data_IF_665305638028
#
_entry.id   IF_665305638028
#
_cell.length_a   1.000
_cell.length_b   1.000
_cell.length_c   1.000
_cell.angle_alpha   90.00
_cell.angle_beta   90.00
_cell.angle_gamma   90.00
#
_symmetry.space_group_name_H-M   'P 1'
#
loop_
_entity.id
_entity.type
_entity.pdbx_description
1 polymer ?
#
# COMPACT_ATOMS: atom_id res chain seq x y z
N UNK A 1 10.89 -16.17 11.09
CA UNK A 1 10.46 -14.65 11.13
C UNK A 1 11.41 -13.80 10.62
N UNK A 2 11.45 -13.79 9.29
CA UNK A 2 13.00 -12.85 8.64
C UNK A 2 12.44 -11.18 9.18
N UNK A 3 13.34 -10.49 9.99
CA UNK A 3 13.32 -9.19 9.71
C UNK A 3 13.75 -8.70 8.63
N UNK A 4 13.39 -8.54 7.60
CA UNK A 4 14.88 -7.48 6.85
C UNK A 4 15.25 -6.64 7.86
N UNK A 5 16.86 -6.17 7.10
CA UNK A 5 17.45 -5.72 7.95
C UNK A 5 17.34 -3.98 7.02
N UNK A 6 16.90 -2.99 8.06
CA UNK A 6 16.07 -1.50 7.71
C UNK A 6 17.28 -0.55 7.15
N UNK A 7 18.17 -1.18 6.26
CA UNK A 7 19.11 -0.42 5.92
C UNK A 7 18.69 0.70 4.07
N UNK A 8 17.70 0.46 4.01
CA UNK A 8 17.21 1.23 2.62
C UNK A 8 16.07 1.83 2.64
N UNK A 9 15.79 1.80 3.69
CA UNK A 9 14.63 3.36 3.79
C UNK A 9 15.37 4.54 4.18
N UNK A 10 15.11 5.38 3.65
CA UNK A 10 15.78 7.12 3.72
C UNK A 10 14.44 7.71 3.99
N UNK A 11 14.36 7.97 4.90
CA UNK A 11 13.31 8.78 6.02
C UNK A 11 14.29 10.32 5.49
N UNK A 12 13.23 11.29 5.48
CA UNK A 12 13.87 13.01 5.84
C UNK A 12 14.25 13.18 7.37
N UNK A 13 14.08 12.25 8.36
CA UNK A 13 14.43 12.45 9.87
C UNK A 13 14.61 11.14 9.95
N UNK A 14 15.52 10.81 10.61
CA UNK A 14 15.92 9.41 11.25
C UNK A 14 16.83 9.46 12.23
N UNK A 15 16.57 9.34 13.16
CA UNK A 15 17.55 8.62 14.99
C UNK A 15 17.31 7.29 14.20
N UNK A 16 18.55 6.68 14.60
CA UNK A 16 18.79 4.84 14.80
C UNK A 16 18.86 4.53 16.70
N UNK A 17 17.35 3.96 16.94
CA UNK A 17 17.66 3.00 18.16
C UNK A 17 17.88 1.32 18.15
N UNK A 18 18.79 0.79 17.80
CA UNK A 18 19.24 -0.41 17.23
C UNK A 18 18.51 -1.09 16.37
N UNK A 19 18.21 -2.43 16.19
CA UNK A 19 18.03 -3.37 14.87
C UNK A 19 16.21 -2.68 14.34
N UNK A 20 15.56 -1.71 14.94
CA UNK A 20 14.23 -1.07 14.49
C UNK A 20 14.44 0.54 13.84
N UNK A 21 13.58 0.76 13.49
CA UNK A 21 13.52 2.16 13.02
C UNK A 21 12.85 2.58 13.94
N UNK A 22 13.87 3.81 15.16
CA UNK A 22 13.28 4.18 15.99
C UNK A 22 12.70 5.57 14.73
N UNK A 23 11.45 5.16 14.83
CA UNK A 23 10.43 5.90 13.82
C UNK A 23 9.68 7.97 14.24
N UNK A 24 10.46 7.85 15.53
CA UNK A 24 9.99 9.13 16.18
C UNK A 24 9.12 8.82 16.63
N UNK A 25 8.37 9.74 17.13
CA UNK A 25 6.56 9.92 17.61
C UNK A 25 6.26 9.98 16.33
N UNK A 26 5.83 8.70 16.05
CA UNK A 26 4.89 8.69 14.72
C UNK A 26 3.23 8.91 15.17
N UNK A 27 3.42 10.53 15.43
CA UNK A 27 2.16 11.10 15.46
C UNK A 27 1.77 11.13 13.66
N UNK A 28 1.14 10.59 13.37
CA UNK A 28 0.66 10.37 11.74
C UNK A 28 -0.51 10.05 11.00
N UNK A 29 -1.31 11.02 11.20
CA UNK A 29 -2.81 10.85 10.64
C UNK A 29 -3.02 10.36 9.19
N UNK A 30 -1.75 11.00 8.21
CA UNK A 30 -1.47 10.48 6.70
C UNK A 30 -0.24 9.60 6.36
N UNK A 31 -0.15 8.38 5.80
CA UNK A 31 0.72 8.43 5.11
C UNK A 31 1.15 8.06 3.66
N UNK A 32 2.25 8.31 3.08
CA UNK A 32 1.82 7.35 1.59
C UNK A 32 2.83 6.88 1.45
N UNK A 33 2.97 6.06 0.65
CA UNK A 33 4.47 4.51 0.15
C UNK A 33 4.24 4.68 -1.05
N UNK A 34 5.80 5.14 -1.65
CA UNK A 34 6.32 4.92 -2.89
C UNK A 34 7.39 3.97 -2.98
N UNK A 35 7.41 3.47 -4.00
CA UNK A 35 8.56 2.84 -4.22
C UNK A 35 8.55 1.93 -5.63
N UNK A 36 9.49 1.27 -6.03
CA UNK A 36 9.23 0.21 -7.26
C UNK A 36 8.34 -0.96 -6.97
N UNK A 37 7.78 -2.26 -8.09
CA UNK A 37 7.23 -2.73 -7.74
C UNK A 37 8.10 -4.35 -6.91
N UNK A 38 8.19 -5.00 -5.74
CA UNK A 38 9.05 -5.96 -5.23
C UNK A 38 10.12 -5.12 -4.57
N UNK A 39 10.14 -3.76 -3.79
CA UNK A 39 10.25 -3.15 -3.26
C UNK A 39 9.83 -3.47 -1.59
N UNK A 40 9.07 -4.00 -0.92
CA UNK A 40 8.94 -4.60 0.07
C UNK A 40 7.66 -3.91 0.42
N UNK A 41 7.02 -2.74 -0.15
CA UNK A 41 5.78 -1.93 0.09
C UNK A 41 4.26 -2.87 1.34
N UNK A 42 4.18 -4.06 0.00
CA UNK A 42 2.88 -4.70 0.71
C UNK A 42 3.52 -5.56 1.73
N UNK A 43 4.52 -5.74 2.28
CA UNK A 43 5.22 -6.58 3.41
C UNK A 43 5.08 -5.35 4.49
N UNK A 44 5.48 -4.03 4.27
CA UNK A 44 5.05 -3.35 5.79
C UNK A 44 4.00 -2.64 5.44
N UNK A 45 3.42 -2.24 4.91
CA UNK A 45 1.68 -1.57 5.07
C UNK A 45 0.99 -2.41 5.60
N UNK A 46 1.11 -3.52 5.49
CA UNK A 46 -0.11 -4.28 6.68
C UNK A 46 0.82 -4.18 8.26
N UNK A 47 2.36 -3.98 8.48
CA UNK A 47 2.81 -3.92 9.55
C UNK A 47 2.46 -2.40 10.16
N UNK A 48 2.55 -1.43 9.37
CA UNK A 48 2.24 0.06 9.63
C UNK A 48 0.85 -0.16 10.01
N UNK A 49 0.04 -0.55 9.33
CA UNK A 49 -0.94 -0.08 9.67
C UNK A 49 -1.57 -0.89 11.12
N UNK A 50 -1.20 -2.11 10.95
CA UNK A 50 -1.85 -2.51 12.27
C UNK A 50 -1.17 -2.17 13.62
N UNK A 51 0.82 -1.61 13.25
CA UNK A 51 1.01 -0.55 14.15
C UNK A 51 0.53 0.74 14.93
N UNK A 52 0.09 1.12 13.76
CA UNK A 52 -0.58 2.73 14.07
C UNK A 52 -1.87 2.70 13.71
N UNK A 53 -2.93 1.58 14.08
CA UNK A 53 -4.53 1.46 13.64
C UNK A 53 -5.11 2.22 12.41
N UNK A 54 -3.45 2.54 11.25
CA UNK A 54 -4.42 3.26 9.86
C UNK A 54 -5.18 2.77 9.26
N UNK A 55 -5.93 3.50 8.53
CA UNK A 55 -6.61 2.47 7.11
C UNK A 55 -5.61 2.08 6.01
N UNK A 56 -5.43 1.18 5.70
CA UNK A 56 -4.94 0.65 4.23
C UNK A 56 -5.51 1.17 2.86
N UNK A 57 -5.15 1.85 2.45
CA UNK A 57 -6.21 2.56 1.24
C UNK A 57 -4.96 1.80 -0.23
N UNK A 58 -5.01 0.37 -0.82
CA UNK A 58 -4.43 -0.07 -1.81
C UNK A 58 -5.63 0.09 -3.22
N UNK A 59 -5.21 1.33 -3.98
CA UNK A 59 -5.65 1.48 -4.77
C UNK A 59 -6.49 0.27 -5.92
N UNK A 60 -5.32 -0.54 -6.18
CA UNK A 60 -5.82 -1.86 -7.08
C UNK A 60 -6.97 -2.58 -5.86
N UNK A 61 -6.79 -2.82 -4.76
CA UNK A 61 -7.50 -3.37 -4.12
C UNK A 61 -9.17 -2.61 -3.85
N UNK A 62 -9.60 -1.49 -3.76
CA UNK A 62 -10.24 -0.24 -3.34
C UNK A 62 -10.77 -0.09 -4.62
N UNK A 63 -10.12 -0.52 -6.37
CA UNK A 63 -10.87 -0.44 -7.46
C UNK A 63 -11.37 -1.85 -7.75
N UNK A 64 -11.12 -2.86 -7.06
CA UNK A 64 -11.49 -4.39 -7.92
C UNK A 64 -12.82 -4.55 -6.60
N UNK A 65 -12.56 -3.83 -5.07
CA UNK A 65 -14.05 -3.93 -4.36
C UNK A 65 -15.22 -3.08 -5.04
N UNK A 66 -14.73 -1.94 -5.14
CA UNK A 66 -15.83 -0.67 -5.91
C UNK A 66 -16.64 -1.89 -6.65
N UNK A 67 -15.69 -2.63 -7.99
CA UNK A 67 -16.23 -2.69 -8.88
C UNK A 67 -17.19 -3.88 -8.51
N UNK A 68 -16.67 -5.07 -7.88
CA UNK A 68 -17.39 -5.91 -7.06
C UNK A 68 -18.51 -5.66 -6.33
N UNK A 69 -18.68 -4.45 -5.46
CA UNK A 69 -19.89 -4.28 -4.96
C UNK A 69 -20.81 -3.62 -5.99
N UNK A 70 -20.37 -2.83 -6.88
CA UNK A 70 -21.22 -2.06 -8.55
C UNK A 70 -21.47 -0.51 -7.45
N UNK A 71 -20.69 -0.39 -6.41
CA UNK A 71 -20.94 1.34 -6.43
C UNK A 71 -20.82 2.04 -7.83
N UNK A 72 -21.43 3.03 -8.03
CA UNK A 72 -21.43 3.79 -9.14
C UNK A 72 -20.63 4.38 -9.64
N UNK A 73 -19.08 4.79 -8.68
CA UNK A 73 -17.78 4.77 -9.09
C UNK A 73 -16.73 3.32 -9.71
N UNK A 74 -17.58 2.28 -9.39
CA UNK A 74 -17.01 0.80 -9.55
C UNK A 74 -17.81 0.25 -10.64
N UNK A 75 -18.92 1.06 -11.21
CA UNK A 75 -19.69 0.35 -12.09
C UNK A 75 -18.89 1.19 -13.68
N UNK A 76 -18.52 2.65 -13.59
CA UNK A 76 -17.55 3.77 -14.42
C UNK A 76 -16.73 2.69 -14.70
N UNK A 77 -15.58 2.15 -13.52
CA UNK A 77 -14.29 1.57 -13.36
C UNK A 77 -14.80 0.62 -14.44
N UNK A 78 -15.61 -0.18 -14.08
CA UNK A 78 -15.87 -1.55 -15.05
C UNK A 78 -15.73 -1.58 -16.82
N UNK A 79 -16.88 -0.36 -16.41
CA UNK A 79 -16.94 -0.14 -17.90
C UNK A 79 -15.54 0.36 -19.00
N UNK A 80 -14.95 1.00 -18.53
CA UNK A 80 -13.53 1.12 -18.85
C UNK A 80 -12.90 -0.04 -19.20
N UNK A 81 -12.53 -0.95 -17.89
CA UNK A 81 -11.66 -2.01 -18.19
C UNK A 81 -12.31 -2.55 -18.98
N UNK A 82 -13.26 -2.84 -19.02
CA UNK A 82 -14.19 -3.63 -19.68
C UNK A 82 -13.92 -3.29 -21.34
N UNK A 83 -13.60 -1.83 -21.76
CA UNK A 83 -12.83 -1.59 -23.09
C UNK A 83 -11.69 -1.87 -23.39
N UNK A 84 -11.07 -2.20 -22.27
CA UNK A 84 -9.74 -2.10 -22.54
C UNK A 84 -8.91 -0.30 -22.55
N UNK A 85 -9.67 0.54 -21.58
CA UNK A 85 -9.18 1.80 -21.47
C UNK A 85 -8.86 1.91 -19.93
N UNK A 86 -7.67 2.67 -19.98
CA UNK A 86 -7.24 3.15 -18.62
C UNK A 86 -8.41 3.75 -17.67
N UNK A 87 -8.31 3.36 -16.47
CA UNK A 87 -9.22 3.87 -15.52
C UNK A 87 -9.17 5.50 -15.08
N UNK A 88 -9.45 6.38 -15.46
CA UNK A 88 -9.35 7.62 -15.31
C UNK A 88 -9.10 8.43 -14.06
N UNK A 89 -7.89 9.08 -14.07
CA UNK A 89 -7.53 9.58 -12.67
C UNK A 89 -8.60 10.08 -11.67
N UNK A 90 -9.77 10.93 -12.29
CA UNK A 90 -10.36 11.42 -11.77
C UNK A 90 -11.12 10.76 -11.10
N UNK A 91 -11.46 9.00 -11.45
CA UNK A 91 -12.21 8.00 -11.12
C UNK A 91 -11.50 7.52 -9.98
N UNK A 92 -10.33 7.39 -9.97
CA UNK A 92 -9.56 6.85 -8.66
C UNK A 92 -9.60 7.59 -7.58
N UNK A 93 -9.23 8.90 -7.88
CA UNK A 93 -9.51 9.75 -6.61
C UNK A 93 -10.91 9.81 -5.98
N UNK A 94 -11.88 9.61 -7.08
CA UNK A 94 -12.99 9.39 -6.14
C UNK A 94 -13.12 8.60 -5.42
N UNK A 95 -12.60 6.91 -5.84
CA UNK A 95 -13.19 5.78 -4.92
C UNK A 95 -11.77 6.15 -3.84
N UNK A 96 -11.15 6.55 -3.99
CA UNK A 96 -10.15 6.93 -2.69
C UNK A 96 -10.96 8.14 -1.62
N UNK A 97 -11.98 9.01 -1.95
CA UNK A 97 -12.70 10.13 -1.42
C UNK A 97 -13.97 9.40 -0.53
N UNK A 98 -14.34 7.86 -1.23
CA UNK A 98 -15.35 7.17 -0.87
C UNK A 98 -14.84 6.37 0.60
N UNK A 99 -13.75 5.91 -0.01
CA UNK A 99 -12.85 4.88 0.97
C UNK A 99 -12.45 5.31 2.18
N UNK A 100 -11.69 6.97 2.15
CA UNK A 100 -11.85 7.55 3.28
C UNK A 100 -12.43 7.98 4.39
N UNK A 101 -13.50 7.93 4.22
CA UNK A 101 -15.32 7.97 4.69
C UNK A 101 -15.38 7.28 6.07
N UNK A 102 -15.06 5.79 5.78
CA UNK A 102 -15.14 4.96 6.31
C UNK A 102 -14.18 5.41 8.23
N UNK A 103 -15.58 4.59 8.87
CA UNK A 103 -14.73 4.87 10.31
C UNK A 103 -13.35 4.50 10.98
N UNK A 104 -12.82 3.17 10.00
CA UNK A 104 -11.77 2.89 10.32
C UNK A 104 -10.38 3.96 9.46
N UNK A 105 -10.88 5.44 8.96
CA UNK A 105 -10.05 6.05 8.04
C UNK A 105 -10.00 7.15 9.37
N UNK A 106 -10.91 7.10 10.09
CA UNK A 106 -10.72 8.89 10.72
C UNK A 106 -9.57 8.62 11.74
N UNK A 107 -8.42 7.83 12.57
CA UNK A 107 -7.60 8.22 12.83
C UNK A 107 -6.44 8.18 11.53
N UNK A 108 -6.40 7.77 10.92
CA UNK A 108 -5.39 8.12 9.09
C UNK A 108 -5.57 7.17 8.42
N UNK A 109 -5.50 7.20 7.55
CA UNK A 109 -4.55 6.67 6.07
C UNK A 109 -3.26 6.22 5.96
N UNK A 110 -3.32 4.71 5.27
CA UNK A 110 -1.90 4.78 4.42
C UNK A 110 -2.46 4.52 2.98
N UNK A 111 -1.77 5.38 2.04
CA UNK A 111 -1.98 5.23 0.46
C UNK A 111 -0.84 4.22 0.10
N UNK A 112 -1.54 3.16 -0.74
CA UNK A 112 -0.42 2.33 -1.38
C UNK A 112 -0.69 2.26 -2.44
N UNK A 113 0.62 2.64 -3.12
CA UNK A 113 0.73 2.12 -4.75
C UNK A 113 -0.12 3.68 -5.70
N UNK A 114 -0.42 4.46 -4.88
CA UNK A 114 -1.02 6.28 -5.85
C UNK A 114 -0.35 7.00 -4.65
N UNK A 115 -0.22 8.41 -5.17
CA UNK A 115 -0.05 8.30 -6.95
C UNK A 115 0.73 8.13 -7.53
N UNK A 116 1.19 7.66 -8.89
CA UNK A 116 1.87 7.38 -9.86
C UNK A 116 2.07 8.33 -10.60
N UNK A 117 1.97 9.67 -10.82
CA UNK A 117 2.36 10.57 -11.85
C UNK A 117 2.02 11.78 -11.08
N UNK A 118 2.54 13.15 -11.72
CA UNK A 118 2.28 14.14 -10.70
C UNK A 118 1.21 15.35 -10.91
N UNK A 119 0.20 14.58 -11.68
CA UNK A 119 -0.88 14.99 -11.82
C UNK A 119 -1.85 14.54 -10.87
N UNK A 120 -1.70 13.02 -10.73
CA UNK A 120 -2.09 12.07 -9.98
C UNK A 120 -2.59 12.52 -8.41
N UNK A 121 -0.89 13.60 -7.84
CA UNK A 121 -0.19 13.77 -6.68
C UNK A 121 -1.33 15.29 -6.66
N UNK A 122 -1.18 16.26 -7.69
CA UNK A 122 -2.21 17.57 -7.71
C UNK A 122 -3.70 17.38 -6.99
N UNK A 123 -4.28 15.92 -8.05
CA UNK A 123 -5.28 15.61 -7.39
C UNK A 123 -5.86 14.85 -6.31
N UNK A 124 -4.78 14.45 -5.74
CA UNK A 124 -4.89 13.87 -4.14
C UNK A 124 -5.09 15.13 -3.57
N UNK A 125 -3.99 16.20 -3.84
CA UNK A 125 -3.73 16.84 -2.82
C UNK A 125 -5.24 17.97 -2.96
N UNK A 126 -5.76 17.88 -3.80
CA UNK A 126 -7.21 19.08 -4.32
C UNK A 126 -7.91 18.14 -3.48
N UNK A 127 -8.59 16.73 -3.35
CA UNK A 127 -9.06 16.36 -2.78
C UNK A 127 -8.98 16.24 -1.23
N UNK A 128 -7.85 15.89 -0.65
CA UNK A 128 -7.60 16.15 0.94
C UNK A 128 -7.89 18.00 1.13
N UNK A 129 -7.29 18.36 0.75
CA UNK A 129 -7.61 19.71 0.76
C UNK A 129 -8.90 20.19 0.95
N UNK A 130 -10.14 19.52 0.21
CA UNK A 130 -11.68 19.85 0.21
C UNK A 130 -12.20 19.11 1.60
N UNK A 131 -11.29 17.76 2.30
CA UNK A 131 -12.04 17.03 3.51
C UNK A 131 -11.17 17.86 4.59
N UNK A 132 -10.63 18.87 4.73
CA UNK A 132 -9.65 19.66 5.53
C UNK A 132 -8.61 18.72 6.07
N UNK A 133 -8.16 17.51 5.35
CA UNK A 133 -6.90 16.31 5.35
C UNK A 133 -5.73 16.76 4.40
N UNK A 134 -4.71 16.14 4.75
CA UNK A 134 -3.34 16.43 4.02
C UNK A 134 -2.93 15.03 4.02
N UNK A 135 -1.65 14.84 3.33
CA UNK A 135 -0.48 13.66 3.40
C UNK A 135 0.09 14.79 4.46
N UNK A 136 1.16 13.52 5.53
CA UNK A 136 1.87 14.14 6.69
C UNK A 136 3.36 13.74 5.86
N UNK A 137 3.22 12.49 5.50
CA UNK A 137 4.46 11.69 5.36
C UNK A 137 4.43 11.06 3.69
N UNK A 138 6.08 11.13 2.92
CA UNK A 138 5.68 10.05 1.90
C UNK A 138 7.31 9.20 2.34
N UNK A 139 6.97 7.75 2.39
CA UNK A 139 8.22 7.03 2.96
C UNK A 139 8.22 6.28 1.29
N UNK A 140 9.75 6.91 1.11
CA UNK A 140 10.61 6.04 -0.26
C UNK A 140 10.84 5.07 0.00
N UNK A 141 10.76 3.59 -0.52
CA UNK A 141 11.22 2.33 -0.54
C UNK A 141 12.50 2.39 -1.82
N UNK A 142 13.49 3.21 -1.76
CA UNK A 142 14.44 2.77 -2.34
C UNK A 142 15.05 1.46 -2.27
N UNK A 143 15.69 1.10 -3.29
CA UNK A 143 16.69 -0.59 -3.27
C UNK A 143 17.13 -0.40 -4.60
N UNK A 144 17.99 -1.27 -4.57
CA UNK A 144 19.54 -1.36 -5.64
C UNK A 144 18.17 -2.37 -6.70
N UNK A 145 18.40 -2.21 -7.74
CA UNK A 145 18.07 -3.08 -9.04
C UNK A 145 18.44 -4.24 -9.13
N UNK A 146 19.38 -4.79 -8.60
CA UNK A 146 19.89 -5.94 -8.98
C UNK A 146 18.87 -6.59 -7.62
N UNK A 147 19.41 -6.13 -6.68
CA UNK A 147 17.87 -6.74 -5.37
C UNK A 147 16.44 -7.11 -5.66
N UNK A 148 16.41 -5.88 -6.51
CA UNK A 148 15.30 -6.07 -7.13
C UNK A 148 14.88 -7.01 -8.29
N UNK A 149 15.79 -7.27 -9.05
CA UNK A 149 15.26 -8.19 -9.95
C UNK A 149 15.26 -9.62 -9.44
N UNK A 150 16.19 -9.61 -8.07
CA UNK A 150 15.99 -11.17 -7.44
C UNK A 150 15.04 -11.42 -6.82
N UNK A 151 14.68 -10.13 -6.13
CA UNK A 151 12.86 -9.76 -5.58
C UNK A 151 11.67 -10.30 -6.06
N UNK A 152 12.01 -10.11 -7.49
CA UNK A 152 10.76 -9.66 -8.45
C UNK A 152 10.54 -11.36 -9.32
N UNK A 153 11.82 -11.94 -9.68
CA UNK A 153 12.30 -13.85 -10.11
C UNK A 153 11.69 -14.50 -9.31
N UNK A 154 12.11 -14.18 -8.08
CA UNK A 154 11.81 -15.28 -6.80
C UNK A 154 10.62 -15.14 -6.16
N UNK A 155 9.24 -14.50 -6.71
CA UNK A 155 8.26 -14.62 -5.89
C UNK A 155 7.26 -15.11 -6.86
N UNK A 156 6.55 -15.62 -5.32
CA UNK A 156 5.56 -16.60 -5.43
C UNK A 156 4.00 -15.95 -5.34
N UNK A 157 2.84 -16.20 -5.84
CA UNK A 157 1.54 -15.82 -5.47
C UNK A 157 0.64 -17.01 -5.39
N UNK A 158 -0.14 -16.51 -3.92
CA UNK A 158 -1.15 -17.91 -4.05
C UNK A 158 -2.33 -17.34 -4.01
N UNK A 159 -3.10 -17.70 -5.51
CA UNK A 159 -3.88 -16.98 -6.36
C UNK A 159 -5.06 -16.67 -5.63
N UNK A 160 -5.63 -17.45 -4.69
CA UNK A 160 -6.90 -17.71 -4.05
C UNK A 160 -6.75 -16.30 -2.73
N UNK A 161 -5.64 -15.95 -2.31
CA UNK A 161 -5.52 -14.86 -1.00
C UNK A 161 -4.70 -13.79 -2.08
N UNK A 162 -4.41 -13.40 -2.66
CA UNK A 162 -2.81 -12.91 -3.30
C UNK A 162 -1.96 -13.17 -2.50
N UNK A 163 -1.89 -13.44 -1.29
CA UNK A 163 -0.52 -14.06 -0.47
C UNK A 163 0.88 -13.96 -1.41
N UNK A 164 1.90 -13.20 -0.90
CA UNK A 164 3.52 -13.35 -1.63
C UNK A 164 4.46 -13.80 -0.97
N UNK A 165 5.14 -15.03 -1.49
CA UNK A 165 6.42 -15.17 -0.62
C UNK A 165 7.12 -15.28 -1.76
N UNK A 166 8.59 -15.60 -1.30
CA UNK A 166 9.44 -15.49 -1.98
C UNK A 166 10.96 -16.72 -1.59
N UNK A 167 11.19 -17.56 -2.52
CA UNK A 167 11.68 -18.53 -2.35
C UNK A 167 13.26 -18.35 -1.67
N UNK A 168 13.73 -17.45 -1.83
CA UNK A 168 15.23 -17.06 -0.94
C UNK A 168 14.62 -16.06 0.54
N UNK A 169 14.35 -15.24 0.09
CA UNK A 169 13.74 -14.07 1.37
C UNK A 169 12.53 -13.98 2.37
N UNK A 170 11.57 -15.41 2.14
CA UNK A 170 10.07 -14.77 2.49
C UNK A 170 9.86 -16.61 2.16
N UNK A 171 10.18 -17.95 2.44
CA UNK A 171 9.80 -18.97 1.91
C UNK A 171 8.48 -19.37 2.88
N UNK A 172 7.85 -20.13 2.05
CA UNK A 172 6.42 -20.93 2.56
C UNK A 172 6.89 -21.69 3.49
N UNK A 173 6.42 -21.97 4.91
CA UNK A 173 6.89 -23.42 5.50
C UNK A 173 6.97 -24.53 5.03
N UNK A 174 6.42 -24.55 4.21
CA UNK A 174 6.08 -25.58 3.36
C UNK A 174 6.17 -25.46 1.28
N UNK A 175 7.29 -25.77 0.86
CA UNK A 175 7.17 -25.56 -0.42
C UNK A 175 6.39 -26.15 -1.31
N UNK A 176 6.03 -24.62 -1.81
CA UNK A 176 4.65 -25.13 -2.71
C UNK A 176 2.99 -24.68 -2.04
N UNK A 177 3.18 -24.65 -0.82
CA UNK A 177 1.88 -24.16 -0.27
C UNK A 177 1.84 -23.43 0.21
N UNK A 178 0.59 -22.59 0.43
CA UNK A 178 0.35 -21.63 1.28
C UNK A 178 -0.01 -21.49 2.62
N UNK A 179 0.90 -20.51 3.49
CA UNK A 179 0.86 -20.50 4.75
C UNK A 179 -0.52 -19.92 5.34
N UNK A 180 -1.70 -20.29 6.05
CA UNK A 180 -2.77 -19.49 6.57
C UNK A 180 -2.21 -19.17 8.10
N UNK A 181 -2.85 -17.75 8.12
CA UNK A 181 -2.75 -16.98 8.99
C UNK A 181 -4.26 -16.21 9.24
N UNK A 182 -4.22 -16.76 10.75
CA UNK A 182 -5.49 -15.52 11.64
C UNK A 182 -5.29 -14.70 11.77
N UNK A 183 -6.08 -13.55 11.55
CA UNK A 183 -5.84 -12.14 11.84
C UNK A 183 -5.92 -11.70 13.61
N UNK A 184 -4.95 -10.99 14.00
CA UNK A 184 -5.02 -10.51 15.91
C UNK A 184 -6.17 -8.88 15.77
N UNK A 185 -6.91 -8.96 15.33
CA UNK A 185 -7.45 -7.54 15.06
C UNK A 185 -8.73 -7.30 14.38
N UNK A 186 -9.59 -8.79 14.16
CA UNK A 186 -10.95 -9.23 14.06
C UNK A 186 -11.72 -9.23 15.41
#
# INVERSE_FOLDING_TARGET
MWKPSLHDIKTGASHRVGNALDFGEFDTSSTNLVGPPGSGKGTQSPIIKDEYCLCHLATGDMLRAAVAAKTPLGIKAKEAMNKGELVSDDLVVGIIDEAMKKPSCQKGFILDGFPRTVTQAQKLDEMLAKQGANVDKVLNFAIDDAVLEERITGRWIHSASGRTYHSKFAPPKSPGVDDQYRHRCD
#
